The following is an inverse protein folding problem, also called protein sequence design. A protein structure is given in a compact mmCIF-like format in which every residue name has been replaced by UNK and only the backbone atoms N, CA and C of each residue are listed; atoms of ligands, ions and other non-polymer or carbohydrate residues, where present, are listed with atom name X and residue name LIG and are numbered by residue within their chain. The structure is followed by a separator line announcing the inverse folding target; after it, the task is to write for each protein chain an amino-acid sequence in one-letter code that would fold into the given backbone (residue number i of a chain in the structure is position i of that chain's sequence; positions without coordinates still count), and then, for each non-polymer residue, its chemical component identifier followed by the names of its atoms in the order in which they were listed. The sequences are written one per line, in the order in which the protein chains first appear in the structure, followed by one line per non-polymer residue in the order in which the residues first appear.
data_IF_990544055552
#
_entry.id   IF_990544055552
#
_cell.length_a   1.000
_cell.length_b   1.000
_cell.length_c   1.000
_cell.angle_alpha   90.00
_cell.angle_beta   90.00
_cell.angle_gamma   90.00
#
_symmetry.space_group_name_H-M   'P 1'
#
loop_
_entity.id
_entity.type
_entity.pdbx_description
1 polymer ?
#
# COMPACT_ATOMS: atom_id res chain seq x y z
N UNK A 1 -49.65 34.39 -11.82
CA UNK A 1 -48.37 34.71 -11.91
C UNK A 1 -47.36 34.85 -11.01
N UNK A 2 -46.91 34.45 -9.88
CA UNK A 2 -46.84 35.05 -8.11
C UNK A 2 -45.34 34.93 -8.03
N UNK A 3 -44.53 33.95 -8.50
CA UNK A 3 -42.95 33.85 -8.15
C UNK A 3 -41.85 33.38 -8.93
N UNK A 4 -42.05 33.81 -9.84
CA UNK A 4 -41.53 34.52 -11.68
C UNK A 4 -39.96 35.09 -10.97
N UNK A 5 -40.38 36.06 -9.73
CA UNK A 5 -39.49 37.22 -9.85
C UNK A 5 -37.99 35.82 -8.71
N UNK A 6 -38.04 34.96 -8.32
CA UNK A 6 -37.03 33.92 -7.60
C UNK A 6 -35.79 33.52 -8.61
N UNK A 7 -36.28 33.52 -9.74
CA UNK A 7 -35.33 33.20 -10.31
C UNK A 7 -34.22 33.74 -10.94
N UNK A 8 -34.58 34.88 -11.23
CA UNK A 8 -33.80 36.17 -10.83
C UNK A 8 -32.65 36.31 -10.07
N UNK A 9 -33.05 35.89 -8.53
CA UNK A 9 -32.07 35.90 -7.48
C UNK A 9 -30.95 34.90 -7.75
N UNK A 10 -29.66 34.76 -7.70
CA UNK A 10 -28.45 34.05 -7.66
C UNK A 10 -28.27 32.93 -6.59
N UNK A 11 -29.65 32.62 -5.63
CA UNK A 11 -29.45 31.83 -4.70
C UNK A 11 -30.40 31.09 -4.82
N UNK A 12 -31.34 31.29 -6.17
CA UNK A 12 -32.34 30.48 -6.16
C UNK A 12 -32.14 28.70 -6.57
N UNK A 13 -32.80 27.99 -6.13
CA UNK A 13 -32.26 26.55 -6.68
C UNK A 13 -32.55 26.12 -7.74
N UNK A 14 -33.94 26.49 -8.23
CA UNK A 14 -34.37 26.29 -9.72
C UNK A 14 -33.85 26.90 -11.12
N UNK A 15 -32.66 27.81 -10.44
CA UNK A 15 -31.76 28.77 -11.02
C UNK A 15 -31.21 27.60 -12.08
N UNK A 16 -30.85 27.90 -13.15
CA UNK A 16 -30.11 26.79 -14.33
C UNK A 16 -28.60 26.87 -14.11
N UNK A 17 -27.80 28.05 -13.48
CA UNK A 17 -26.58 27.75 -13.02
C UNK A 17 -26.47 27.46 -11.71
N UNK A 18 -27.00 27.47 -11.02
CA UNK A 18 -27.56 26.69 -9.74
C UNK A 18 -27.31 25.03 -9.90
N UNK A 19 -28.53 24.49 -10.88
CA UNK A 19 -28.80 23.14 -11.58
C UNK A 19 -27.10 22.43 -11.96
N UNK A 20 -26.94 23.86 -13.02
CA UNK A 20 -25.29 23.03 -13.53
C UNK A 20 -24.63 23.48 -12.43
N UNK A 21 -24.48 23.85 -11.56
CA UNK A 21 -23.52 23.84 -10.70
C UNK A 21 -23.37 22.46 -9.95
N UNK A 22 -24.47 22.58 -9.19
CA UNK A 22 -24.94 21.02 -8.43
C UNK A 22 -24.84 19.38 -9.36
N UNK A 23 -25.06 19.70 -10.33
CA UNK A 23 -24.68 18.81 -11.30
C UNK A 23 -23.36 18.53 -11.66
N UNK A 24 -22.16 19.55 -12.12
CA UNK A 24 -20.93 19.75 -11.82
C UNK A 24 -20.32 18.81 -10.90
N UNK A 25 -21.12 19.49 -9.38
CA UNK A 25 -20.32 18.50 -8.50
C UNK A 25 -20.90 17.56 -8.09
N UNK A 26 -22.05 16.96 -8.81
CA UNK A 26 -22.14 15.28 -8.18
C UNK A 26 -21.36 14.54 -9.12
N UNK A 27 -21.38 15.27 -10.69
CA UNK A 27 -20.08 14.28 -11.64
C UNK A 27 -19.27 14.02 -10.93
N UNK A 28 -18.28 14.89 -10.53
CA UNK A 28 -17.23 14.85 -9.79
C UNK A 28 -16.78 14.02 -8.58
N UNK A 29 -18.39 14.01 -7.91
CA UNK A 29 -18.47 13.27 -6.58
C UNK A 29 -18.78 11.74 -7.05
N UNK A 30 -19.25 11.72 -8.17
CA UNK A 30 -19.59 10.48 -8.54
C UNK A 30 -18.16 9.69 -9.57
N UNK A 31 -17.36 10.45 -10.07
CA UNK A 31 -16.05 10.21 -10.18
C UNK A 31 -14.88 9.71 -9.73
N UNK A 32 -15.05 10.38 -8.25
CA UNK A 32 -14.28 10.34 -6.89
C UNK A 32 -14.80 8.52 -6.24
N UNK A 33 -15.93 8.52 -6.24
CA UNK A 33 -16.90 7.29 -5.52
C UNK A 33 -16.25 6.39 -6.19
N UNK A 34 -16.22 6.04 -7.89
CA UNK A 34 -15.73 4.99 -8.68
C UNK A 34 -14.40 4.77 -8.16
N UNK A 35 -13.57 6.03 -8.47
CA UNK A 35 -12.29 5.54 -8.01
C UNK A 35 -11.95 4.62 -6.77
N UNK A 36 -12.54 5.76 -5.77
CA UNK A 36 -12.86 5.10 -4.23
C UNK A 36 -13.23 3.20 -4.82
N UNK A 37 -13.85 3.14 -4.91
CA UNK A 37 -14.22 1.88 -5.06
C UNK A 37 -13.24 0.58 -5.89
N UNK A 38 -12.49 0.99 -7.18
CA UNK A 38 -11.63 0.25 -7.66
C UNK A 38 -10.65 0.19 -7.26
N UNK A 39 -10.32 0.73 -5.77
CA UNK A 39 -9.20 0.91 -5.06
C UNK A 39 -9.39 0.10 -3.84
N UNK A 40 -10.78 0.21 -3.46
CA UNK A 40 -11.46 -0.56 -2.20
C UNK A 40 -11.28 -2.14 -3.07
N UNK A 41 -11.87 -2.30 -4.16
CA UNK A 41 -12.02 -4.01 -5.14
C UNK A 41 -10.56 -4.23 -5.09
N UNK A 42 -9.34 -3.64 -5.36
CA UNK A 42 -7.69 -3.66 -5.27
C UNK A 42 -7.31 -4.48 -4.57
N UNK A 43 -7.47 -3.57 -3.08
CA UNK A 43 -7.29 -3.91 -1.78
C UNK A 43 -7.86 -5.00 -1.19
N UNK A 44 -9.33 -5.96 -1.29
CA UNK A 44 -10.18 -6.90 -1.37
C UNK A 44 -9.37 -7.76 -2.18
N UNK A 45 -9.07 -7.83 -3.45
CA UNK A 45 -8.12 -8.77 -4.30
C UNK A 45 -6.75 -9.00 -3.96
N UNK A 46 -6.24 -8.01 -3.17
CA UNK A 46 -4.77 -8.47 -2.82
C UNK A 46 -4.95 -8.98 -1.64
N UNK A 47 -5.94 -8.93 -0.49
CA UNK A 47 -6.48 -9.87 0.41
C UNK A 47 -6.86 -10.76 0.32
N UNK A 48 -7.95 -11.49 -0.44
CA UNK A 48 -8.09 -12.73 -1.03
C UNK A 48 -6.68 -13.49 -1.37
N UNK A 49 -6.20 -12.53 -2.40
CA UNK A 49 -4.68 -13.61 -2.97
C UNK A 49 -3.57 -13.84 -1.53
N UNK A 50 -3.52 -13.04 -0.50
CA UNK A 50 -2.68 -13.46 0.35
C UNK A 50 -3.31 -14.51 1.29
N UNK A 51 -5.14 -14.57 1.55
CA UNK A 51 -5.45 -15.42 2.46
C UNK A 51 -5.31 -16.84 1.83
N UNK A 52 -5.53 -16.87 0.34
CA UNK A 52 -5.03 -17.78 -0.25
C UNK A 52 -3.74 -18.36 -0.01
N UNK A 53 -2.46 -17.57 -0.40
CA UNK A 53 -1.47 -18.21 -0.43
C UNK A 53 -1.32 -18.40 0.91
N UNK A 54 -1.59 -17.91 2.24
CA UNK A 54 -1.44 -18.21 3.73
C UNK A 54 -1.79 -19.77 4.16
N UNK A 55 -3.40 -19.85 3.37
CA UNK A 55 -4.11 -21.07 3.61
C UNK A 55 -3.20 -22.44 2.70
N UNK A 56 -2.53 -21.97 1.69
CA UNK A 56 -1.52 -23.35 1.01
C UNK A 56 -0.57 -23.07 1.62
N UNK A 57 0.31 -22.42 2.15
CA UNK A 57 1.24 -22.76 3.18
C UNK A 57 0.69 -23.12 4.71
N UNK A 58 -0.43 -22.78 5.04
CA UNK A 58 -1.00 -24.03 6.29
C UNK A 58 -1.04 -25.03 6.07
N UNK A 59 -1.33 -25.19 4.94
CA UNK A 59 -2.07 -26.86 4.07
C UNK A 59 -0.95 -27.79 3.68
N UNK A 60 0.68 -26.90 3.81
CA UNK A 60 1.94 -27.68 3.59
C UNK A 60 2.25 -28.13 2.13
N UNK A 61 1.29 -27.34 1.23
CA UNK A 61 1.45 -27.80 0.53
C UNK A 61 2.35 -27.10 -0.58
N UNK A 62 3.13 -26.21 -0.32
CA UNK A 62 3.92 -24.90 -1.07
C UNK A 62 5.53 -25.17 -0.68
N UNK A 63 6.46 -26.14 -1.93
CA UNK A 63 7.72 -26.10 -1.79
C UNK A 63 7.98 -24.96 -2.32
N UNK A 64 8.76 -23.69 -1.51
CA UNK A 64 9.74 -22.77 -1.77
C UNK A 64 10.43 -23.31 -3.54
N UNK A 65 9.57 -22.12 -4.62
CA UNK A 65 10.18 -22.11 -5.53
C UNK A 65 9.12 -21.56 -6.67
N UNK A 66 9.83 -20.17 -6.73
CA UNK A 66 9.90 -19.36 -8.37
C UNK A 66 8.61 -19.77 -9.53
N UNK A 67 8.09 -18.46 -10.29
CA UNK A 67 7.39 -19.35 -11.33
C UNK A 67 8.13 -20.06 -12.07
N UNK A 68 8.05 -21.70 -12.38
CA UNK A 68 8.83 -22.26 -13.46
C UNK A 68 7.13 -22.86 -13.46
N UNK A 69 7.01 -22.17 -14.79
CA UNK A 69 5.51 -22.94 -15.74
C UNK A 69 6.54 -23.97 -16.84
N UNK A 70 6.60 -25.28 -16.94
CA UNK A 70 6.96 -26.18 -17.88
C UNK A 70 7.76 -27.09 -17.13
N UNK A 71 7.79 -28.24 -17.00
CA UNK A 71 8.73 -29.87 -17.40
C UNK A 71 8.17 -30.59 -18.27
N UNK A 72 9.05 -31.10 -18.95
CA UNK A 72 8.67 -32.37 -19.55
C UNK A 72 9.92 -32.37 -20.46
N UNK A 73 10.82 -33.56 -20.34
CA UNK A 73 12.45 -33.62 -21.44
C UNK A 73 13.05 -34.57 -20.79
N UNK A 74 13.12 -36.04 -20.73
CA UNK A 74 13.71 -37.12 -20.28
C UNK A 74 15.15 -36.76 -21.20
N UNK A 75 16.55 -37.37 -20.74
CA UNK A 75 17.31 -37.76 -21.64
C UNK A 75 19.16 -36.89 -21.34
N UNK A 76 19.87 -37.60 -20.70
CA UNK A 76 20.29 -38.77 -21.03
C UNK A 76 21.95 -38.05 -21.37
N UNK A 77 23.02 -39.07 -20.46
CA UNK A 77 24.61 -39.03 -21.09
C UNK A 77 25.27 -37.79 -20.05
N UNK A 78 26.59 -38.14 -19.60
CA UNK A 78 27.32 -38.81 -19.35
C UNK A 78 28.67 -37.72 -18.99
N UNK A 79 28.87 -38.21 -17.54
CA UNK A 79 30.89 -37.82 -17.56
C UNK A 79 31.91 -38.68 -18.88
N UNK A 80 32.84 -37.68 -19.35
CA UNK A 80 33.90 -37.19 -18.15
C UNK A 80 34.58 -36.28 -19.02
N UNK A 81 35.11 -35.35 -18.25
CA UNK A 81 36.86 -35.10 -18.45
C UNK A 81 37.46 -33.83 -17.83
N UNK A 82 38.28 -34.11 -17.31
CA UNK A 82 39.49 -33.68 -16.28
C UNK A 82 40.09 -32.36 -17.36
N UNK A 83 39.79 -31.32 -17.09
CA UNK A 83 40.74 -30.63 -17.43
C UNK A 83 41.76 -29.43 -15.90
N UNK A 84 42.68 -29.71 -15.80
CA UNK A 84 43.36 -28.95 -14.81
C UNK A 84 43.73 -27.44 -14.92
N UNK A 85 43.14 -26.66 -14.32
CA UNK A 85 45.03 -25.55 -13.76
C UNK A 85 44.15 -24.50 -12.69
N UNK A 86 45.03 -24.98 -12.06
CA UNK A 86 45.26 -23.76 -10.67
C UNK A 86 45.04 -22.72 -10.73
N UNK A 87 44.45 -22.49 -9.31
CA UNK A 87 44.88 -21.17 -8.32
C UNK A 87 44.87 -21.29 -7.14
N UNK A 88 45.82 -21.56 -6.06
CA UNK A 88 46.27 -21.17 -4.96
C UNK A 88 45.23 -20.42 -3.81
N UNK A 89 45.37 -21.25 -2.80
CA UNK A 89 44.99 -21.04 -1.14
C UNK A 89 44.88 -19.16 -1.16
N UNK A 90 44.21 -18.54 -0.72
CA UNK A 90 44.51 -18.04 0.60
C UNK A 90 43.18 -17.72 1.56
N UNK A 91 43.00 -18.24 2.75
CA UNK A 91 42.05 -17.67 3.72
C UNK A 91 42.83 -16.09 3.87
N UNK A 92 42.09 -15.05 3.66
CA UNK A 92 42.60 -13.71 4.10
C UNK A 92 41.04 -13.34 4.86
N UNK A 93 41.60 -13.10 6.83
CA UNK A 93 40.81 -11.99 7.70
C UNK A 93 41.10 -11.13 7.56
N UNK A 94 40.46 -9.95 6.55
CA UNK A 94 40.12 -8.82 6.23
C UNK A 94 38.52 -8.41 6.77
N UNK A 95 38.34 -7.53 8.16
CA UNK A 95 37.20 -7.59 8.73
C UNK A 95 36.59 -6.17 7.72
N UNK A 96 35.79 -6.08 6.63
CA UNK A 96 35.41 -5.64 5.79
C UNK A 96 34.82 -6.31 4.61
N UNK A 97 33.74 -6.81 4.78
CA UNK A 97 32.66 -7.70 3.68
C UNK A 97 31.50 -6.78 3.47
N UNK A 98 31.42 -5.62 3.75
CA UNK A 98 30.23 -4.60 3.76
C UNK A 98 30.36 -3.79 2.71
N UNK A 99 31.54 -3.24 1.96
CA UNK A 99 32.06 -2.72 1.00
C UNK A 99 31.25 -3.63 -0.43
N UNK A 100 31.52 -4.93 -0.33
CA UNK A 100 31.21 -5.44 -1.64
C UNK A 100 29.93 -5.32 -2.49
N UNK A 101 29.98 -4.24 -3.33
CA UNK A 101 29.22 -4.12 -4.58
C UNK A 101 28.14 -4.60 -4.84
N UNK A 102 27.59 -5.55 -4.28
CA UNK A 102 26.85 -6.81 -5.19
C UNK A 102 25.34 -6.02 -5.17
N UNK A 103 25.50 -6.12 -7.35
CA UNK A 103 23.80 -5.77 -7.32
C UNK A 103 23.00 -6.07 -6.06
N UNK A 104 22.10 -5.30 -5.30
CA UNK A 104 21.41 -5.66 -4.76
C UNK A 104 19.96 -6.68 -5.56
N UNK A 105 20.07 -7.93 -4.90
CA UNK A 105 19.21 -8.73 -4.67
C UNK A 105 17.94 -8.17 -4.72
N UNK A 106 17.10 -8.41 -5.60
CA UNK A 106 15.53 -7.93 -5.98
C UNK A 106 15.03 -8.40 -4.28
N UNK A 107 15.13 -9.73 -3.92
CA UNK A 107 14.39 -10.36 -2.26
C UNK A 107 15.33 -9.34 -1.37
N UNK A 108 16.23 -8.65 -1.44
CA UNK A 108 16.65 -7.71 -0.51
C UNK A 108 16.27 -7.14 -0.80
N UNK A 109 15.90 -5.83 -1.67
CA UNK A 109 15.18 -5.01 -2.06
C UNK A 109 13.65 -4.66 -1.39
N UNK A 110 13.12 -6.10 -1.80
CA UNK A 110 12.05 -6.63 -1.24
C UNK A 110 11.47 -6.89 0.24
N UNK A 111 12.81 -7.21 0.81
CA UNK A 111 12.79 -7.21 2.37
C UNK A 111 12.51 -5.73 2.79
N UNK A 112 13.72 -5.04 2.13
CA UNK A 112 14.07 -3.64 3.37
C UNK A 112 12.70 -3.13 2.65
N UNK A 113 11.90 -3.17 1.78
CA UNK A 113 10.39 -2.39 1.57
C UNK A 113 9.45 -2.89 2.56
N UNK A 114 9.14 -4.22 2.86
CA UNK A 114 8.13 -5.13 3.72
C UNK A 114 8.25 -5.12 4.98
N UNK A 115 9.48 -5.11 5.27
CA UNK A 115 10.23 -5.81 6.53
C UNK A 115 10.94 -4.13 7.05
N UNK A 116 10.36 -3.40 6.71
CA UNK A 116 11.49 -2.10 7.10
C UNK A 116 10.86 -1.84 8.81
N UNK A 117 11.72 -1.88 9.85
CA UNK A 117 11.18 -1.62 11.36
C UNK A 117 10.44 -0.12 11.51
N UNK A 118 11.08 0.82 10.50
CA UNK A 118 10.31 2.14 10.71
C UNK A 118 8.91 2.42 10.08
N UNK A 119 9.31 1.81 8.86
CA UNK A 119 7.94 2.05 8.42
C UNK A 119 6.60 1.27 9.12
N UNK A 120 6.88 0.22 9.59
CA UNK A 120 6.17 -0.77 10.54
C UNK A 120 5.45 0.45 11.88
N UNK A 121 6.78 1.26 12.13
CA UNK A 121 6.34 2.02 12.87
C UNK A 121 5.55 3.21 13.00
N UNK A 122 5.53 3.54 11.94
CA UNK A 122 4.76 5.10 11.14
C UNK A 122 3.81 4.60 10.95
N UNK A 123 3.73 3.09 10.11
CA UNK A 123 1.94 2.73 10.14
C UNK A 123 1.28 2.48 11.13
N UNK A 124 1.91 2.17 11.98
CA UNK A 124 0.90 2.16 13.59
C UNK A 124 0.80 3.09 14.22
N UNK A 125 1.64 4.19 14.07
CA UNK A 125 1.49 5.60 14.34
C UNK A 125 0.39 6.28 13.55
N UNK A 126 0.08 6.02 12.19
CA UNK A 126 -0.68 6.82 11.42
C UNK A 126 -1.90 6.02 11.90
N UNK A 127 -2.52 4.37 12.08
CA UNK A 127 -3.26 4.00 12.34
C UNK A 127 -4.10 4.39 13.74
N UNK A 128 -3.11 4.91 14.74
CA UNK A 128 -3.21 4.92 16.10
C UNK A 128 -4.30 6.70 15.88
N UNK A 129 -3.42 7.54 15.23
CA UNK A 129 -3.91 8.62 14.78
C UNK A 129 -5.71 8.60 14.10
N UNK A 130 -5.25 7.65 13.43
CA UNK A 130 -6.50 7.56 12.61
C UNK A 130 -7.77 7.23 13.42
N UNK A 131 -7.39 5.92 14.40
CA UNK A 131 -8.33 5.53 15.33
C UNK A 131 -9.23 6.63 16.59
N UNK A 132 -8.10 7.74 16.44
CA UNK A 132 -8.39 8.67 17.47
C UNK A 132 -9.54 9.70 17.04
N UNK A 133 -8.68 9.48 15.47
CA UNK A 133 -9.76 10.71 14.57
C UNK A 133 -11.00 9.88 13.88
N UNK A 134 -11.13 8.85 13.64
CA UNK A 134 -12.38 7.98 13.55
C UNK A 134 -13.32 8.06 14.71
N UNK A 135 -12.73 7.98 15.74
CA UNK A 135 -13.83 8.39 17.16
C UNK A 135 -14.02 9.72 17.34
N UNK A 136 -15.64 9.91 17.47
CA UNK A 136 -16.22 11.18 17.50
C UNK A 136 -16.20 12.15 18.83
N UNK A 137 -16.15 10.78 19.77
CA UNK A 137 -16.32 11.20 21.04
C UNK A 137 -14.62 11.55 21.62
N UNK A 138 -13.86 10.50 21.34
CA UNK A 138 -12.41 11.17 21.52
C UNK A 138 -11.97 12.32 20.88
N UNK A 139 -12.51 12.70 19.60
CA UNK A 139 -11.92 14.29 18.77
C UNK A 139 -12.97 15.10 19.65
N UNK A 140 -14.34 15.19 19.87
CA UNK A 140 -14.55 16.25 20.81
C UNK A 140 -13.98 16.21 22.01
N UNK A 141 -12.90 15.44 22.99
CA UNK A 141 -12.67 15.55 24.11
C UNK A 141 -11.38 16.65 24.04
N UNK A 142 -11.02 16.21 22.99
CA UNK A 142 -9.79 16.81 22.28
C UNK A 142 -9.87 18.20 22.13
N UNK A 143 -11.03 17.99 21.32
CA UNK A 143 -11.19 19.33 20.77
C UNK A 143 -11.78 20.49 22.08
N UNK A 144 -12.40 19.93 23.32
CA UNK A 144 -12.45 20.64 24.54
C UNK A 144 -11.06 21.33 25.10
N UNK A 145 -10.29 20.33 25.12
CA UNK A 145 -9.23 20.52 26.11
C UNK A 145 -8.19 21.43 25.50
N UNK A 146 -7.63 21.30 24.26
CA UNK A 146 -7.40 22.27 23.50
C UNK A 146 -7.60 23.63 23.58
N UNK A 147 -8.83 23.56 23.29
CA UNK A 147 -9.87 24.71 23.77
C UNK A 147 -9.49 25.55 24.96
N UNK A 148 -10.00 24.65 26.01
CA UNK A 148 -9.26 25.21 26.91
C UNK A 148 -7.88 25.57 27.40
N UNK A 149 -6.82 25.05 27.07
CA UNK A 149 -5.87 25.10 26.89
C UNK A 149 -5.08 26.43 26.28
N UNK A 150 -5.88 26.98 24.80
CA UNK A 150 -5.39 27.84 24.00
C UNK A 150 -5.84 29.14 24.97
N UNK A 151 -7.14 29.27 25.68
CA UNK A 151 -8.01 30.10 26.79
C UNK A 151 -7.07 30.73 27.82
N UNK A 152 -6.40 29.39 28.36
CA UNK A 152 -5.15 29.26 29.72
C UNK A 152 -4.24 30.17 29.06
N UNK A 153 -3.42 29.77 28.14
CA UNK A 153 -1.95 30.61 27.47
C UNK A 153 -2.59 31.90 26.69
N UNK A 154 -3.41 32.20 26.61
CA UNK A 154 -3.62 33.69 26.69
C UNK A 154 -3.92 34.52 27.71
#
# INVERSE_FOLDING_TARGET
MALKFLNKKGWHTGSLRNIENVWKAEQKHDAEQKKLEELRKQIHEERERSEFCLLQEQAGLVRASSPAAGGSGAGFKALPSCKATDSSANQSSTPSALFEHKPHSANDAWRKLHSDPLLMIRQREQEALARIKNNPVQMAMIRKSVCYLSILFL
#
